data_IF_162489120502
#
_entry.id   IF_162489120502
#
_cell.length_a   1.000
_cell.length_b   1.000
_cell.length_c   1.000
_cell.angle_alpha   90.00
_cell.angle_beta   90.00
_cell.angle_gamma   90.00
#
_symmetry.space_group_name_H-M   'P 1'
#
loop_
_entity.id
_entity.type
_entity.pdbx_description
1 polymer ?
#
# COMPACT_ATOMS: atom_id res chain seq x y z
N UNK A 1 -10.89 -24.56 12.42
CA UNK A 1 -10.75 -23.55 11.66
C UNK A 1 -9.23 -23.50 11.13
N UNK A 2 -8.85 -22.99 10.06
CA UNK A 2 -7.35 -22.87 9.75
C UNK A 2 -7.36 -21.14 8.64
N UNK A 3 -6.70 -20.84 9.16
CA UNK A 3 -6.32 -19.57 8.88
C UNK A 3 -4.49 -19.16 8.16
N UNK A 4 -5.15 -18.72 7.03
CA UNK A 4 -3.68 -18.55 6.17
C UNK A 4 -3.53 -17.43 5.04
N UNK A 5 -2.26 -17.65 4.75
CA UNK A 5 -2.19 -16.65 3.87
C UNK A 5 -2.08 -17.26 2.66
N UNK A 6 -2.29 -17.41 0.95
CA UNK A 6 -2.48 -18.19 0.11
C UNK A 6 -1.04 -18.79 -0.06
N UNK A 7 -0.25 -18.19 0.13
CA UNK A 7 1.40 -18.44 -0.22
C UNK A 7 1.85 -19.53 0.70
N UNK A 8 1.29 -19.36 2.02
CA UNK A 8 1.65 -20.30 3.17
C UNK A 8 0.79 -21.24 3.22
N UNK A 9 -0.64 -21.33 2.89
CA UNK A 9 -1.03 -22.35 2.61
C UNK A 9 -0.56 -23.40 1.70
N UNK A 10 -0.31 -22.91 0.75
CA UNK A 10 -0.16 -23.89 -0.67
C UNK A 10 1.66 -24.52 -0.23
N UNK A 11 2.16 -23.63 0.54
CA UNK A 11 3.71 -24.39 1.19
C UNK A 11 3.10 -25.03 2.02
N UNK A 12 2.54 -24.97 2.92
CA UNK A 12 2.13 -26.21 3.92
C UNK A 12 1.59 -27.60 3.35
N UNK A 13 0.68 -27.03 2.47
CA UNK A 13 -0.22 -28.29 1.41
C UNK A 13 0.83 -28.93 0.58
N UNK A 14 1.79 -28.39 0.24
CA UNK A 14 3.35 -29.35 -0.67
C UNK A 14 3.85 -29.72 0.29
N UNK A 15 4.48 -29.36 1.26
CA UNK A 15 5.24 -30.13 2.61
C UNK A 15 4.21 -31.15 2.99
N UNK A 16 2.48 -31.34 2.92
CA UNK A 16 2.18 -32.72 3.66
C UNK A 16 1.49 -32.34 4.86
N UNK A 17 1.78 -31.19 5.83
CA UNK A 17 1.64 -30.63 6.35
C UNK A 17 -0.25 -30.59 6.95
N UNK A 18 -0.63 -30.50 5.56
CA UNK A 18 -2.10 -30.16 5.62
C UNK A 18 -2.52 -30.59 4.39
N UNK A 19 -4.01 -31.26 4.33
CA UNK A 19 -4.96 -31.67 3.75
C UNK A 19 -6.04 -30.57 3.44
N UNK A 20 -6.72 -30.66 2.46
CA UNK A 20 -7.96 -29.79 1.88
C UNK A 20 -8.66 -30.36 1.08
N UNK A 21 -8.76 -31.83 1.24
CA UNK A 21 -9.68 -32.51 0.70
C UNK A 21 -11.09 -32.76 1.62
N UNK A 22 -11.35 -32.37 2.42
CA UNK A 22 -12.21 -32.45 3.55
C UNK A 22 -12.50 -31.13 3.86
N UNK A 23 -12.64 -30.17 3.19
CA UNK A 23 -12.79 -28.94 3.74
C UNK A 23 -14.21 -28.51 2.92
N UNK A 24 -15.00 -28.23 3.74
CA UNK A 24 -16.41 -28.00 3.80
C UNK A 24 -17.05 -26.22 3.72
N UNK A 25 -15.81 -25.68 3.83
CA UNK A 25 -16.05 -24.24 3.90
C UNK A 25 -15.06 -23.51 3.29
N UNK A 26 -14.57 -22.70 2.65
CA UNK A 26 -13.67 -21.59 1.99
C UNK A 26 -14.05 -20.36 1.90
N UNK A 27 -13.59 -19.23 3.08
CA UNK A 27 -13.46 -18.22 2.55
C UNK A 27 -12.66 -17.49 2.27
N UNK A 28 -12.53 -16.54 1.50
CA UNK A 28 -11.54 -15.40 0.68
C UNK A 28 -11.83 -14.31 1.20
N UNK A 29 -10.81 -13.56 2.48
CA UNK A 29 -11.31 -12.43 2.83
C UNK A 29 -10.52 -11.33 1.78
N UNK A 30 -10.49 -9.77 2.14
CA UNK A 30 -10.00 -9.39 1.13
C UNK A 30 -9.66 -9.29 -0.30
N UNK A 31 -10.59 -10.26 -0.82
CA UNK A 31 -9.95 -10.47 -2.04
C UNK A 31 -9.67 -9.79 -3.33
N UNK A 32 -9.42 -8.48 -3.50
CA UNK A 32 -9.43 -7.17 -4.15
C UNK A 32 -7.94 -6.96 -3.45
N UNK A 33 -7.62 -6.89 -2.39
CA UNK A 33 -6.25 -6.96 -2.35
C UNK A 33 -5.36 -7.91 -2.37
N UNK A 34 -5.90 -9.37 -2.30
CA UNK A 34 -5.06 -10.40 -3.24
C UNK A 34 -4.99 -10.57 -4.30
N UNK A 35 -5.89 -9.78 -4.86
CA UNK A 35 -5.24 -8.86 -6.89
C UNK A 35 -4.45 -7.83 -6.67
N UNK A 36 -4.01 -7.03 -5.66
CA UNK A 36 -2.80 -5.91 -6.15
C UNK A 36 -2.24 -6.85 -5.61
N UNK A 37 -1.94 -7.82 -4.56
CA UNK A 37 -0.30 -8.81 -4.77
C UNK A 37 -0.23 -9.31 -5.35
N UNK A 38 -1.15 -9.55 -6.44
CA UNK A 38 -0.22 -10.87 -7.51
C UNK A 38 -0.97 -12.28 -7.05
N UNK A 39 -1.53 -12.27 -5.91
CA UNK A 39 -2.03 -13.92 -5.12
C UNK A 39 -3.09 -14.61 -5.79
N UNK A 40 -3.78 -13.60 -7.30
CA UNK A 40 -4.55 -14.41 -8.19
C UNK A 40 -4.36 -16.01 -8.32
N UNK A 41 -3.18 -16.74 -9.11
CA UNK A 41 -2.98 -17.82 -9.26
C UNK A 41 -2.87 -18.63 -8.22
N UNK A 42 -2.20 -17.93 -6.76
CA UNK A 42 -2.45 -19.02 -6.32
C UNK A 42 -3.68 -19.36 -5.23
N UNK A 43 -4.40 -18.25 -5.35
CA UNK A 43 -5.54 -18.61 -4.96
C UNK A 43 -6.22 -19.56 -5.82
N UNK A 44 -6.18 -19.22 -7.33
CA UNK A 44 -7.16 -20.47 -8.19
C UNK A 44 -6.35 -21.43 -8.11
N UNK A 45 -4.93 -21.80 -7.28
CA UNK A 45 -4.51 -22.70 -7.18
C UNK A 45 -5.24 -24.04 -5.77
N UNK A 46 -5.41 -22.96 -4.85
CA UNK A 46 -5.92 -23.57 -3.59
C UNK A 46 -7.17 -23.64 -4.09
N UNK A 47 -8.07 -23.32 -4.97
CA UNK A 47 -9.42 -23.49 -5.42
C UNK A 47 -9.35 -24.85 -5.64
N UNK A 48 -8.47 -25.33 -6.89
CA UNK A 48 -8.52 -26.28 -7.32
C UNK A 48 -8.16 -27.89 -6.18
N UNK A 49 -7.30 -27.54 -5.00
CA UNK A 49 -7.26 -28.45 -4.18
C UNK A 49 -8.57 -28.74 -3.37
N UNK A 50 -9.24 -27.99 -3.33
CA UNK A 50 -10.50 -27.88 -2.07
C UNK A 50 -11.37 -28.29 -2.63
N UNK A 51 -12.60 -29.60 -2.30
CA UNK A 51 -13.38 -30.25 -2.80
C UNK A 51 -14.99 -29.33 -3.36
N UNK A 52 -15.00 -29.48 -4.62
CA UNK A 52 -16.50 -28.91 -5.36
C UNK A 52 -17.73 -28.38 -4.77
N UNK A 53 -17.79 -29.78 -3.57
CA UNK A 53 -18.62 -29.66 -2.78
C UNK A 53 -18.58 -29.55 -1.59
N UNK A 54 -18.20 -27.82 -1.63
CA UNK A 54 -18.42 -26.75 -0.73
C UNK A 54 -18.93 -25.54 -0.67
N UNK A 55 -19.15 -24.85 0.54
CA UNK A 55 -19.67 -23.83 0.81
C UNK A 55 -18.55 -22.44 0.56
N UNK A 56 -18.76 -21.64 -0.40
CA UNK A 56 -17.58 -20.76 -0.89
C UNK A 56 -18.14 -19.27 -0.55
N UNK A 57 -17.50 -18.33 0.44
CA UNK A 57 -17.84 -16.73 0.48
C UNK A 57 -16.45 -16.06 -0.06
N UNK A 58 -16.61 -15.35 -0.47
CA UNK A 58 -15.78 -14.13 -1.32
C UNK A 58 -16.38 -12.89 -0.17
N UNK A 59 -15.40 -12.16 0.45
CA UNK A 59 -15.32 -10.91 0.89
C UNK A 59 -14.04 -10.00 0.11
N UNK A 60 -14.87 -8.46 0.01
CA UNK A 60 -14.04 -7.82 -1.01
C UNK A 60 -14.62 -6.17 -0.85
N UNK A 61 -13.97 -5.67 -0.09
CA UNK A 61 -14.26 -4.13 -0.13
C UNK A 61 -14.46 -3.47 -1.29
N UNK A 62 -13.95 -4.08 -3.10
CA UNK A 62 -14.23 -3.01 -3.79
C UNK A 62 -14.62 -4.28 -4.72
N UNK A 63 -15.22 -4.63 -5.81
CA UNK A 63 -15.67 -5.24 -6.71
C UNK A 63 -14.90 -4.86 -7.93
N UNK A 64 -13.75 -4.57 -8.24
CA UNK A 64 -13.05 -4.29 -10.14
C UNK A 64 -13.59 -5.47 -10.72
N UNK A 65 -13.17 -5.37 -12.14
CA UNK A 65 -13.34 -6.50 -13.52
C UNK A 65 -13.11 -7.79 -13.04
N UNK A 66 -11.85 -7.37 -12.48
CA UNK A 66 -10.70 -8.87 -12.30
C UNK A 66 -11.25 -9.83 -11.26
N UNK A 67 -11.67 -9.40 -10.12
CA UNK A 67 -12.43 -10.03 -9.16
C UNK A 67 -13.43 -10.30 -9.30
N UNK A 68 -14.37 -9.98 -10.22
CA UNK A 68 -15.52 -10.39 -10.61
C UNK A 68 -15.43 -11.61 -11.68
N UNK A 69 -14.63 -11.74 -12.28
CA UNK A 69 -14.30 -12.27 -13.15
C UNK A 69 -13.49 -13.76 -12.16
N UNK A 70 -13.30 -13.52 -11.70
CA UNK A 70 -12.09 -14.35 -10.29
C UNK A 70 -13.48 -15.21 -9.69
N UNK A 71 -14.55 -14.47 -8.98
CA UNK A 71 -15.75 -14.80 -8.00
C UNK A 71 -16.29 -16.23 -9.48
N UNK A 72 -16.49 -15.39 -10.92
CA UNK A 72 -17.57 -15.97 -11.79
C UNK A 72 -16.84 -17.29 -11.64
N UNK A 73 -15.34 -17.60 -11.76
CA UNK A 73 -15.03 -18.89 -12.00
C UNK A 73 -15.11 -20.28 -10.84
N UNK A 74 -15.33 -19.91 -9.49
CA UNK A 74 -15.60 -20.76 -8.51
C UNK A 74 -16.85 -20.75 -7.62
N UNK A 75 -17.37 -19.65 -7.86
CA UNK A 75 -18.78 -18.96 -7.07
C UNK A 75 -20.08 -19.60 -7.89
N UNK A 76 -20.83 -21.04 -7.80
CA UNK A 76 -22.22 -21.26 -8.42
C UNK A 76 -22.97 -20.45 -7.57
N UNK A 77 -24.18 -20.05 -8.92
CA UNK A 77 -25.03 -18.75 -7.97
C UNK A 77 -24.90 -18.25 -6.93
N UNK A 78 -23.72 -17.29 -7.06
CA UNK A 78 -23.67 -16.49 -5.42
C UNK A 78 -25.00 -15.71 -5.57
N UNK A 79 -24.97 -15.48 -3.87
CA UNK A 79 -26.26 -14.44 -3.67
C UNK A 79 -25.16 -12.82 -3.27
N UNK A 80 -25.43 -11.60 -3.65
CA UNK A 80 -24.36 -11.15 -3.50
C UNK A 80 -25.08 -10.39 -2.36
N UNK A 81 -24.21 -9.78 -1.72
CA UNK A 81 -24.83 -9.24 -0.12
C UNK A 81 -23.63 -7.27 -0.40
N UNK A 82 -24.24 -6.48 -0.63
CA UNK A 82 -23.31 -4.99 -0.39
C UNK A 82 -23.99 -4.55 0.41
N UNK A 83 -22.73 -4.08 1.29
CA UNK A 83 -23.02 -3.26 2.74
C UNK A 83 -23.12 -1.92 2.62
N UNK A 84 -22.09 -1.23 2.41
CA UNK A 84 -21.96 0.36 2.70
C UNK A 84 -20.91 0.68 1.02
N UNK A 85 -21.73 1.82 0.67
CA UNK A 85 -20.91 2.26 -0.56
C UNK A 85 -19.48 2.86 -0.19
N UNK A 86 -18.52 3.11 -0.99
CA UNK A 86 -17.10 3.19 -0.17
C UNK A 86 -16.91 4.28 -0.32
N UNK A 87 -17.66 5.02 -0.64
CA UNK A 87 -17.78 6.88 -0.54
C UNK A 87 -18.78 7.56 0.91
N UNK A 88 -19.04 6.18 1.70
CA UNK A 88 -19.64 6.94 2.98
C UNK A 88 -18.07 6.68 4.09
N UNK A 89 -17.05 6.39 3.63
CA UNK A 89 -15.77 6.36 4.47
C UNK A 89 -15.23 7.33 4.66
N UNK A 90 -15.06 7.89 3.23
CA UNK A 90 -14.46 9.69 2.87
C UNK A 90 -15.20 10.41 3.70
N UNK A 91 -16.64 10.69 3.44
CA UNK A 91 -17.66 11.18 4.42
C UNK A 91 -17.07 11.89 5.97
N UNK A 92 -16.98 10.92 6.25
CA UNK A 92 -16.37 11.13 7.81
C UNK A 92 -15.18 11.18 8.12
N UNK A 93 -14.25 11.82 6.78
CA UNK A 93 -12.74 11.75 7.44
C UNK A 93 -12.80 13.43 6.82
N UNK A 94 -12.61 13.98 7.80
CA UNK A 94 -12.11 15.65 7.30
C UNK A 94 -10.25 15.56 6.45
N UNK A 95 -10.74 16.29 5.21
CA UNK A 95 -9.14 15.52 3.60
C UNK A 95 -9.37 16.96 3.60
N UNK A 96 -7.80 17.15 3.37
CA UNK A 96 -6.67 18.30 2.35
C UNK A 96 -5.69 18.08 1.82
N UNK A 97 -5.43 18.54 0.31
CA UNK A 97 -4.96 18.46 -0.61
C UNK A 97 -3.77 19.12 -0.87
N UNK A 98 -2.25 19.05 -0.87
CA UNK A 98 -1.41 20.33 -1.17
C UNK A 98 -0.65 19.46 -2.36
N UNK A 99 -0.99 20.47 -3.83
CA UNK A 99 -0.31 20.43 -4.74
C UNK A 99 1.07 20.89 -4.80
N UNK A 100 2.00 20.08 -4.67
CA UNK A 100 4.16 20.31 -4.38
C UNK A 100 4.64 19.14 -5.01
N UNK A 101 5.46 19.75 -5.38
CA UNK A 101 7.04 19.32 -6.27
C UNK A 101 6.96 18.01 -5.23
N UNK A 102 7.90 16.63 -5.84
CA UNK A 102 8.10 15.82 -5.54
C UNK A 102 9.73 16.11 -4.72
N UNK A 103 10.18 16.85 -5.22
CA UNK A 103 11.55 16.99 -4.14
C UNK A 103 11.36 17.51 -2.72
N UNK A 104 10.30 18.33 -2.66
CA UNK A 104 9.56 19.01 -1.50
C UNK A 104 8.61 18.75 -0.73
N UNK A 105 7.92 17.66 -1.19
CA UNK A 105 7.38 16.41 -0.27
C UNK A 105 7.71 16.31 1.15
N UNK A 106 9.20 16.09 0.88
CA UNK A 106 9.82 16.03 2.75
C UNK A 106 9.97 17.02 3.52
N UNK A 107 10.38 18.22 2.56
CA UNK A 107 10.45 19.44 3.29
C UNK A 107 8.88 20.20 3.95
N UNK A 108 7.99 19.75 3.22
CA UNK A 108 6.27 20.42 3.94
C UNK A 108 6.08 19.06 4.81
N UNK A 109 6.02 17.79 4.78
CA UNK A 109 5.73 16.93 5.38
C UNK A 109 6.63 17.30 6.99
N UNK A 110 7.57 17.68 6.94
CA UNK A 110 8.43 17.81 8.10
C UNK A 110 7.82 18.96 9.03
N UNK A 111 7.46 20.22 8.10
CA UNK A 111 7.15 21.73 8.46
C UNK A 111 6.12 21.74 9.12
N UNK A 112 4.48 20.52 8.40
CA UNK A 112 3.43 20.25 8.79
C UNK A 112 3.54 19.98 10.14
N UNK A 113 4.65 18.37 9.96
CA UNK A 113 4.50 17.70 11.48
C UNK A 113 4.91 18.70 12.82
N UNK A 114 5.92 19.38 12.49
CA UNK A 114 5.93 20.38 13.70
C UNK A 114 5.02 21.85 13.79
N UNK A 115 4.67 22.27 12.71
CA UNK A 115 3.83 23.45 12.72
C UNK A 115 2.18 22.82 13.25
N UNK A 116 1.47 22.13 12.95
CA UNK A 116 0.50 21.49 13.04
C UNK A 116 0.80 20.25 14.33
N UNK A 117 1.77 20.10 15.56
CA UNK A 117 1.81 19.09 16.27
C UNK A 117 2.06 18.15 15.93
N UNK A 118 1.69 17.43 14.50
CA UNK A 118 1.06 16.01 14.43
C UNK A 118 1.79 15.11 15.28
N UNK A 119 1.30 14.44 15.95
CA UNK A 119 1.15 13.17 16.33
C UNK A 119 0.29 11.73 16.32
N UNK A 120 1.41 10.60 16.30
CA UNK A 120 0.56 9.12 16.15
C UNK A 120 -0.26 9.26 14.79
N UNK A 121 0.73 9.71 13.93
CA UNK A 121 -0.01 9.89 12.44
C UNK A 121 0.75 8.72 11.79
N UNK A 122 0.27 8.25 11.20
CA UNK A 122 0.46 7.28 9.84
C UNK A 122 0.90 7.75 8.18
N UNK A 123 1.88 7.59 8.18
CA UNK A 123 2.41 8.47 6.04
C UNK A 123 3.01 7.34 5.80
N UNK A 124 1.73 7.01 4.66
CA UNK A 124 2.11 6.37 3.51
C UNK A 124 2.62 6.66 2.37
N UNK A 125 3.59 6.01 1.69
CA UNK A 125 4.61 6.33 0.41
C UNK A 125 4.60 5.23 -0.28
N UNK A 126 4.70 4.90 -1.41
CA UNK A 126 5.11 4.19 -2.52
C UNK A 126 5.74 3.25 -2.24
N UNK A 127 7.04 3.61 -2.14
CA UNK A 127 8.57 2.37 -1.90
C UNK A 127 8.81 2.16 -0.78
N UNK A 128 9.67 1.19 -0.38
CA UNK A 128 10.75 0.87 0.65
C UNK A 128 11.43 2.06 1.11
N UNK A 129 12.10 1.70 -0.17
CA UNK A 129 13.39 3.46 -0.10
C UNK A 129 12.76 4.72 0.27
N UNK A 130 11.86 5.00 -0.16
CA UNK A 130 10.85 6.33 0.06
C UNK A 130 10.82 6.29 1.68
N UNK A 131 10.20 5.16 2.03
CA UNK A 131 9.59 4.95 3.46
C UNK A 131 11.43 5.37 4.36
N UNK A 132 12.39 5.13 4.47
CA UNK A 132 13.82 5.12 5.29
C UNK A 132 14.14 6.45 4.83
N UNK A 133 13.73 6.85 3.45
CA UNK A 133 14.40 8.09 3.41
C UNK A 133 13.66 9.23 3.92
N UNK A 134 12.25 8.93 3.97
CA UNK A 134 11.38 9.71 5.02
C UNK A 134 11.39 10.04 6.47
N UNK A 135 11.94 8.62 6.94
CA UNK A 135 12.38 8.80 8.70
C UNK A 135 13.50 8.61 8.63
N UNK A 136 14.29 9.19 7.66
CA UNK A 136 15.90 9.71 7.53
C UNK A 136 15.86 11.04 7.89
N UNK A 137 14.67 11.80 7.12
CA UNK A 137 14.66 13.24 7.10
C UNK A 137 13.97 13.41 8.12
N UNK A 138 13.33 12.87 9.04
CA UNK A 138 12.69 12.89 10.38
C UNK A 138 13.23 12.85 11.13
N UNK A 139 14.07 11.73 11.32
CA UNK A 139 15.06 11.99 12.45
C UNK A 139 15.93 12.58 12.93
N UNK A 140 16.40 13.46 11.86
CA UNK A 140 17.19 14.14 11.53
C UNK A 140 17.03 15.63 12.16
N UNK A 141 15.47 15.83 12.15
CA UNK A 141 14.44 17.33 12.57
C UNK A 141 14.08 16.66 14.53
N UNK A 142 14.60 15.60 14.73
CA UNK A 142 14.61 15.40 15.90
C UNK A 142 12.71 14.77 16.07
N UNK A 143 12.51 14.01 15.23
CA UNK A 143 11.48 13.68 14.86
C UNK A 143 10.96 12.27 15.25
N UNK A 144 10.32 11.57 16.25
CA UNK A 144 10.13 10.17 16.76
C UNK A 144 9.67 9.22 15.47
N UNK A 145 10.03 9.03 14.63
CA UNK A 145 9.76 8.18 13.24
C UNK A 145 10.36 6.59 13.14
N UNK A 146 9.70 5.83 12.53
CA UNK A 146 10.29 4.91 12.25
C UNK A 146 9.52 3.94 10.84
N UNK A 147 9.85 3.48 10.16
CA UNK A 147 9.37 2.98 8.78
C UNK A 147 8.99 0.99 9.07
N UNK A 148 7.87 0.99 8.26
CA UNK A 148 7.47 -0.16 8.27
C UNK A 148 7.56 -1.00 6.63
N UNK A 149 7.97 -2.11 6.17
CA UNK A 149 7.81 -2.41 4.62
C UNK A 149 8.19 -3.66 4.67
N UNK A 150 8.42 -4.38 3.28
CA UNK A 150 8.60 -5.80 3.09
C UNK A 150 9.89 -6.34 3.42
N UNK A 151 11.01 -4.96 3.48
CA UNK A 151 12.27 -5.83 3.92
C UNK A 151 12.65 -5.61 5.11
N UNK A 152 11.71 -5.16 6.08
CA UNK A 152 12.02 -5.31 7.08
C UNK A 152 11.71 -6.39 8.01
N UNK A 153 12.02 -7.34 9.17
CA UNK A 153 12.28 -8.24 9.06
C UNK A 153 10.46 -8.75 10.08
N UNK A 154 9.85 -9.95 10.09
CA UNK A 154 8.45 -10.22 11.30
C UNK A 154 8.77 -9.56 12.61
N UNK A 155 9.96 -9.61 12.96
CA UNK A 155 10.36 -9.12 14.18
C UNK A 155 10.36 -7.57 14.27
N UNK A 156 11.34 -7.07 13.49
CA UNK A 156 11.15 -5.63 13.42
C UNK A 156 10.17 -4.85 13.42
N UNK A 157 8.76 -5.42 12.29
CA UNK A 157 7.94 -4.58 12.22
C UNK A 157 7.14 -4.75 13.25
N UNK A 158 6.84 -6.43 14.13
CA UNK A 158 5.88 -6.33 15.44
C UNK A 158 6.36 -5.31 16.43
N UNK A 159 7.77 -4.93 16.38
CA UNK A 159 8.57 -4.03 17.58
C UNK A 159 7.99 -2.72 16.90
N UNK A 160 8.07 -2.20 15.73
CA UNK A 160 7.72 -0.80 15.67
C UNK A 160 6.37 -0.79 15.52
N UNK A 161 5.28 -1.19 15.38
CA UNK A 161 3.92 -1.59 15.95
C UNK A 161 3.87 -1.29 16.95
N UNK A 162 4.18 -2.26 18.68
CA UNK A 162 4.04 -2.07 19.46
C UNK A 162 4.46 -0.47 19.87
N UNK A 163 5.70 -0.28 19.52
CA UNK A 163 6.27 1.51 19.60
C UNK A 163 5.16 2.50 19.21
N UNK A 164 4.71 1.99 18.12
CA UNK A 164 3.69 3.41 17.81
C UNK A 164 2.14 3.21 18.28
N UNK A 165 1.77 1.84 19.08
CA UNK A 165 0.45 1.54 19.73
C UNK A 165 1.09 1.69 20.69
N UNK A 166 2.00 2.01 21.84
CA UNK A 166 2.57 2.04 22.77
C UNK A 166 2.95 4.23 22.53
N UNK A 167 2.85 4.81 21.55
CA UNK A 167 3.34 6.46 21.39
C UNK A 167 4.07 6.56 21.58
N UNK A 168 5.42 5.65 21.90
CA UNK A 168 7.03 5.74 22.14
C UNK A 168 7.75 6.34 20.40
N UNK A 169 6.81 6.86 19.57
CA UNK A 169 7.25 7.23 18.18
C UNK A 169 5.49 7.49 18.10
N UNK A 170 6.26 9.08 17.29
CA UNK A 170 4.63 9.75 17.01
C UNK A 170 3.85 9.64 14.75
N UNK A 171 5.58 8.88 14.48
CA UNK A 171 5.45 8.37 12.81
C UNK A 171 5.55 7.71 12.57
N UNK A 172 4.53 6.48 12.13
CA UNK A 172 4.84 5.30 11.28
C UNK A 172 4.55 5.77 9.86
N UNK A 173 5.87 5.36 9.63
CA UNK A 173 6.05 5.62 7.81
C UNK A 173 5.60 4.05 7.09
N UNK A 174 4.69 4.07 6.08
CA UNK A 174 4.15 2.43 5.64
C UNK A 174 4.12 2.66 3.92
N UNK A 175 4.49 1.37 3.47
CA UNK A 175 4.00 0.95 2.14
C UNK A 175 3.01 0.62 2.67
N UNK A 176 2.07 0.44 1.38
CA UNK A 176 0.75 0.15 1.23
C UNK A 176 0.58 -1.68 1.66
N UNK A 177 1.44 -1.88 1.33
CA UNK A 177 1.16 -4.10 1.53
C UNK A 177 2.05 -4.13 2.98
N UNK A 178 2.66 -3.15 3.53
CA UNK A 178 3.63 -3.46 4.96
C UNK A 178 2.01 -2.85 5.59
N UNK A 179 1.25 -1.73 5.32
CA UNK A 179 0.35 -1.36 6.16
C UNK A 179 -0.85 -2.40 6.10
N UNK A 180 -1.11 -3.30 5.37
CA UNK A 180 -2.26 -4.10 5.37
C UNK A 180 -2.06 -5.58 6.68
N UNK A 181 -3.04 -5.57 6.90
CA UNK A 181 -3.64 -6.57 7.92
C UNK A 181 -2.84 -6.06 9.70
N UNK A 182 -2.78 -4.68 9.53
CA UNK A 182 -2.24 -4.01 10.29
C UNK A 182 -3.35 -3.59 11.29
N UNK A 183 -3.61 -4.16 12.34
CA UNK A 183 -4.39 -3.45 13.72
C UNK A 183 -3.86 -2.27 13.98
N UNK A 184 -4.29 -1.29 13.35
CA UNK A 184 -3.96 0.16 13.87
C UNK A 184 -5.21 1.03 13.11
N UNK A 185 -6.06 1.50 13.59
CA UNK A 185 -7.73 2.13 13.54
C UNK A 185 -7.49 3.79 14.92
N UNK A 186 -8.40 4.05 14.37
CA UNK A 186 -8.68 5.39 14.94
C UNK A 186 -7.66 6.72 14.67
N UNK A 187 -6.68 6.53 14.20
CA UNK A 187 -5.82 7.00 14.04
C UNK A 187 -6.33 8.46 13.82
N UNK A 188 -5.61 9.60 14.54
CA UNK A 188 -6.23 10.73 14.14
C UNK A 188 -5.80 11.87 13.00
N UNK A 189 -4.45 11.26 13.07
CA UNK A 189 -3.73 11.26 11.34
C UNK A 189 -3.31 10.37 10.30
N UNK A 190 -3.61 10.34 8.97
CA UNK A 190 -3.52 9.65 7.83
C UNK A 190 -2.47 10.68 7.01
N UNK A 191 -1.26 10.51 6.10
CA UNK A 191 -0.95 10.95 5.42
C UNK A 191 -0.29 10.88 4.09
N UNK A 192 -1.08 10.75 3.09
CA UNK A 192 -0.99 9.79 1.87
C UNK A 192 0.81 11.16 1.27
N UNK A 193 1.85 10.93 1.70
CA UNK A 193 3.06 10.95 1.36
C UNK A 193 2.96 11.05 -0.95
N UNK A 194 2.61 9.71 -0.97
CA UNK A 194 2.20 9.13 -1.98
C UNK A 194 1.09 9.44 -2.32
N UNK A 195 0.43 10.15 -3.49
CA UNK A 195 -0.93 9.65 -4.10
C UNK A 195 -1.00 7.82 -4.76
N UNK A 196 -1.84 7.27 -3.98
CA UNK A 196 -2.42 5.57 -4.38
C UNK A 196 -2.45 5.50 -5.73
N UNK A 197 -1.63 4.91 -6.87
CA UNK A 197 -2.12 4.56 -8.54
C UNK A 197 -4.09 3.76 -8.56
N UNK A 198 -4.50 3.28 -7.71
CA UNK A 198 -5.58 2.69 -7.39
C UNK A 198 -6.61 3.61 -6.44
N UNK A 199 -7.65 3.97 -7.06
CA UNK A 199 -8.61 5.18 -6.28
C UNK A 199 -8.98 4.32 -4.71
N UNK A 200 -9.12 3.39 -5.03
CA UNK A 200 -9.97 2.31 -3.75
C UNK A 200 -8.67 2.11 -2.56
N UNK A 201 -7.56 2.22 -2.78
CA UNK A 201 -6.54 2.38 -2.34
C UNK A 201 -6.17 3.97 -1.27
N UNK A 202 -6.80 4.77 -1.78
CA UNK A 202 -7.24 5.97 -1.24
C UNK A 202 -8.14 5.82 0.14
N UNK A 203 -9.01 5.40 -0.29
CA UNK A 203 -10.42 5.12 0.90
C UNK A 203 -9.99 4.28 1.89
N UNK A 204 -9.30 3.01 1.64
CA UNK A 204 -8.27 2.04 2.34
C UNK A 204 -7.71 2.79 3.44
N UNK A 205 -6.65 4.04 2.81
CA UNK A 205 -5.79 4.32 3.78
C UNK A 205 -6.96 5.55 4.64
N UNK A 206 -7.69 6.17 4.18
CA UNK A 206 -8.09 7.24 5.13
C UNK A 206 -8.76 6.40 5.76
N UNK A 207 -9.55 5.19 5.79
CA UNK A 207 -10.28 4.90 6.38
C UNK A 207 -9.51 3.82 8.03
N UNK A 208 -7.82 4.63 8.21
CA UNK A 208 -7.54 4.51 9.09
C UNK A 208 -7.61 5.29 10.36
N UNK A 209 -8.43 6.14 9.93
CA UNK A 209 -8.72 7.50 10.94
C UNK A 209 -10.36 7.86 10.83
N UNK A 210 -10.76 8.54 11.15
CA UNK A 210 -12.19 9.06 11.48
C UNK A 210 -12.90 7.93 11.23
N UNK A 211 -12.83 6.87 12.46
CA UNK A 211 -13.25 5.79 12.64
C UNK A 211 -14.26 5.82 14.73
N UNK A 212 -15.96 5.15 14.46
CA UNK A 212 -16.20 5.47 15.57
C UNK A 212 -16.55 6.63 16.27
N UNK A 213 -16.37 7.41 15.57
CA UNK A 213 -17.48 8.78 15.78
C UNK A 213 -16.41 10.01 16.35
N UNK A 214 -14.98 9.63 15.88
CA UNK A 214 -13.89 10.66 16.33
C UNK A 214 -13.60 11.44 14.94
N UNK A 215 -13.35 12.78 14.87
CA UNK A 215 -12.94 13.59 13.95
C UNK A 215 -11.34 12.97 13.12
N UNK A 216 -11.07 12.98 12.22
CA UNK A 216 -9.91 12.35 11.82
C UNK A 216 -9.46 13.16 10.33
N UNK A 217 -8.20 13.27 10.48
CA UNK A 217 -7.60 14.13 9.41
C UNK A 217 -6.95 13.57 8.45
N UNK A 218 -7.03 13.78 6.76
CA UNK A 218 -6.63 12.53 5.70
C UNK A 218 -5.80 14.27 5.29
N UNK A 219 -4.39 13.78 5.27
CA UNK A 219 -3.49 15.38 4.09
C UNK A 219 -2.89 14.02 2.83
N UNK A 220 -3.29 14.80 1.82
CA UNK A 220 -2.43 14.25 0.64
C UNK A 220 -1.59 15.43 0.10
N UNK A 221 -0.39 14.69 -0.72
CA UNK A 221 0.59 15.42 -1.23
C UNK A 221 0.23 15.10 -2.81
N UNK A 222 0.15 16.14 -3.40
CA UNK A 222 -0.15 15.08 -5.15
C UNK A 222 1.13 16.34 -5.60
N UNK A 223 2.17 15.62 -6.63
CA UNK A 223 2.72 16.18 -7.48
C UNK A 223 2.06 16.20 -8.93
N UNK A 224 2.84 16.66 -9.37
CA UNK A 224 2.36 17.58 -11.12
C UNK A 224 2.23 15.44 -11.59
N UNK A 225 3.24 14.81 -11.58
CA UNK A 225 2.88 13.33 -12.00
C UNK A 225 2.19 12.55 -11.61
N UNK A 226 1.08 12.93 -10.31
CA UNK A 226 0.21 12.14 -9.44
C UNK A 226 -1.31 12.82 -9.90
N UNK A 227 -1.10 13.76 -10.32
CA UNK A 227 -2.43 14.67 -11.05
C UNK A 227 -3.85 14.10 -10.99
N UNK A 228 -3.61 12.88 -12.53
CA UNK A 228 -4.45 12.34 -13.07
C UNK A 228 -5.28 11.17 -12.46
N UNK A 229 -4.27 10.56 -11.02
CA UNK A 229 -4.66 9.67 -10.33
C UNK A 229 -5.34 10.68 -8.92
N UNK A 230 -5.16 11.56 -9.00
CA UNK A 230 -5.84 12.73 -7.98
C UNK A 230 -7.44 12.73 -8.02
N UNK A 231 -7.45 12.57 -9.51
CA UNK A 231 -8.49 13.40 -10.43
C UNK A 231 -9.61 12.14 -9.71
N UNK A 232 -8.74 11.17 -10.58
CA UNK A 232 -9.59 9.42 -10.54
C UNK A 232 -10.13 9.53 -8.92
N UNK A 233 -9.36 9.81 -7.88
CA UNK A 233 -9.61 9.71 -6.26
C UNK A 233 -11.31 10.94 -6.01
N UNK A 234 -10.97 11.75 -6.79
CA UNK A 234 -11.95 12.76 -6.45
C UNK A 234 -13.83 11.82 -7.12
N UNK A 235 -13.52 11.34 -8.15
CA UNK A 235 -14.66 10.74 -8.74
C UNK A 235 -14.84 9.59 -8.08
N UNK A 236 -13.79 8.59 -7.67
CA UNK A 236 -14.65 7.48 -6.96
C UNK A 236 -15.39 8.17 -5.59
N UNK A 237 -14.84 9.13 -4.56
CA UNK A 237 -15.37 9.09 -3.67
C UNK A 237 -16.29 10.52 -3.83
N UNK A 238 -16.54 10.66 -4.91
CA UNK A 238 -17.50 12.05 -5.30
C UNK A 238 -17.57 13.49 -4.32
N UNK A 239 -16.66 13.89 -3.94
CA UNK A 239 -16.14 15.10 -3.29
C UNK A 239 -15.25 15.92 -3.91
N UNK A 240 -14.82 17.35 -3.93
CA UNK A 240 -13.63 17.94 -4.28
C UNK A 240 -13.23 17.75 -2.77
N UNK A 241 -12.13 17.76 -2.43
CA UNK A 241 -11.06 17.85 -1.25
C UNK A 241 -10.80 19.23 -1.23
N UNK A 242 -10.74 19.64 0.10
CA UNK A 242 -10.09 21.22 0.21
C UNK A 242 -8.70 21.21 -0.18
N UNK A 243 -8.36 22.19 -1.28
CA UNK A 243 -6.72 22.39 -1.71
C UNK A 243 -6.43 23.56 -0.59
N UNK A 244 -4.95 23.28 -0.28
CA UNK A 244 -4.17 23.54 0.56
C UNK A 244 -3.13 24.28 -0.45
N UNK A 245 -3.34 25.88 -0.09
CA UNK A 245 -2.41 27.12 -1.29
C UNK A 245 -1.63 27.83 -0.80
N UNK A 246 -1.61 28.12 0.70
CA UNK A 246 -0.69 28.69 1.69
C UNK A 246 0.53 28.12 1.99
N UNK A 247 1.25 27.59 1.31
CA UNK A 247 2.28 27.12 1.72
C UNK A 247 3.51 27.45 0.45
N UNK A 248 4.95 27.49 1.24
CA UNK A 248 5.91 27.94 0.17
C UNK A 248 6.00 26.93 -0.99
N UNK A 249 5.91 25.58 -1.04
CA UNK A 249 6.28 24.70 -1.94
C UNK A 249 4.99 24.36 -3.15
N UNK A 250 3.92 25.23 -2.95
CA UNK A 250 2.70 24.95 -4.42
C UNK A 250 3.26 25.22 -5.69
N UNK A 251 3.45 23.89 -6.39
CA UNK A 251 3.86 24.44 -7.63
C UNK A 251 2.14 24.72 -8.78
N UNK A 252 1.92 25.71 -9.87
CA UNK A 252 1.08 25.99 -10.26
C UNK A 252 0.35 24.99 -11.55
N UNK A 253 -0.73 24.93 -11.62
CA UNK A 253 -1.28 24.03 -13.00
C UNK A 253 -1.34 24.15 -14.51
N UNK A 254 -0.42 25.49 -14.85
CA UNK A 254 -0.52 26.00 -15.77
C UNK A 254 0.47 24.99 -17.03
N UNK A 255 0.81 23.66 -16.71
CA UNK A 255 0.91 22.53 -17.93
C UNK A 255 0.62 21.47 -17.65
N UNK A 256 -0.51 21.07 -17.04
CA UNK A 256 -0.37 19.54 -16.92
C UNK A 256 -2.19 18.87 -17.85
N UNK A 257 -1.31 18.06 -18.58
CA UNK A 257 -1.91 17.08 -19.61
C UNK A 257 -2.89 16.31 -18.43
N UNK A 258 -3.93 16.33 -17.76
CA UNK A 258 -5.02 15.76 -17.00
C UNK A 258 -5.34 14.41 -17.23
N UNK A 259 -4.61 13.83 -18.57
CA UNK A 259 -4.66 12.47 -19.03
C UNK A 259 -3.28 11.56 -19.14
N UNK A 260 -2.43 12.49 -18.86
CA UNK A 260 -1.14 11.73 -18.40
C UNK A 260 -0.60 10.92 -17.29
N UNK A 261 -1.14 9.54 -17.52
CA UNK A 261 -0.67 8.94 -16.23
C UNK A 261 0.57 8.65 -16.57
N UNK A 262 1.30 8.40 -15.38
CA UNK A 262 2.97 8.27 -15.26
C UNK A 262 3.43 6.98 -16.15
N UNK A 263 3.87 7.09 -16.89
CA UNK A 263 4.25 5.45 -17.31
C UNK A 263 5.20 4.57 -16.79
N UNK A 264 4.64 4.04 -15.80
CA UNK A 264 5.28 3.16 -15.03
C UNK A 264 5.81 1.41 -15.30
N UNK A 265 5.93 1.68 -16.68
CA UNK A 265 7.10 0.51 -17.68
C UNK A 265 8.19 1.16 -17.34
N UNK A 266 9.00 2.52 -17.26
CA UNK A 266 10.12 2.83 -17.70
C UNK A 266 11.34 2.46 -17.02
N UNK A 267 11.22 2.06 -15.99
CA UNK A 267 11.96 1.41 -14.59
C UNK A 267 12.85 0.49 -14.74
N UNK A 268 12.49 -0.35 -16.17
CA UNK A 268 13.59 -1.67 -16.42
C UNK A 268 14.53 -1.63 -17.74
N UNK A 269 14.81 -0.13 -17.95
CA UNK A 269 15.63 0.43 -19.10
C UNK A 269 17.16 -0.06 -18.27
N UNK A 270 17.45 -0.67 -17.88
CA UNK A 270 18.70 -0.44 -17.54
C UNK A 270 20.08 -0.49 -19.00
N UNK A 271 20.66 0.53 -18.81
CA UNK A 271 21.62 0.89 -19.67
C UNK A 271 22.49 -0.33 -20.29
N UNK A 272 22.88 -1.14 -21.29
CA UNK A 272 23.06 -2.20 -22.25
C UNK A 272 24.78 -2.04 -22.29
N UNK A 273 25.64 -0.48 -21.76
CA UNK A 273 26.20 -0.07 -22.18
C UNK A 273 27.61 -0.10 -21.10
N UNK A 274 27.61 -0.71 -20.07
CA UNK A 274 28.65 -0.60 -18.64
C UNK A 274 29.65 -1.79 -18.77
N UNK A 275 29.38 -3.41 -19.81
CA UNK A 275 30.01 -4.47 -19.64
C UNK A 275 31.31 -4.68 -21.09
N UNK A 276 31.73 -3.66 -21.24
CA UNK A 276 32.54 -3.41 -22.18
C UNK A 276 34.16 -3.05 -22.03
N UNK A 277 34.94 -3.03 -20.63
CA UNK A 277 36.02 -2.90 -20.45
C UNK A 277 36.45 -3.87 -18.81
N UNK A 278 36.17 -5.29 -19.07
CA UNK A 278 37.27 -6.07 -18.14
C UNK A 278 37.54 -7.09 -18.32
N UNK A 279 37.86 -7.66 -19.99
CA UNK A 279 38.72 -8.71 -19.88
C UNK A 279 39.83 -8.66 -20.81
N UNK A 280 41.36 -8.45 -20.49
CA UNK A 280 42.33 -8.28 -20.70
C UNK A 280 43.02 -7.80 -19.94
N UNK A 281 43.38 -8.68 -19.14
CA UNK A 281 44.32 -8.50 -17.60
C UNK A 281 44.08 -10.24 -16.88
N UNK A 282 44.75 -11.65 -17.38
CA UNK A 282 44.71 -12.52 -16.57
C UNK A 282 44.82 -13.55 -16.97
N UNK A 283 45.93 -13.73 -18.10
CA UNK A 283 46.53 -14.47 -18.70
C UNK A 283 47.89 -14.72 -18.55
N UNK A 284 48.72 -15.23 -17.02
CA UNK A 284 49.82 -15.50 -16.67
C UNK A 284 49.82 -15.98 -15.40
N UNK A 285 49.61 -17.39 -15.43
CA UNK A 285 50.60 -18.31 -14.04
C UNK A 285 50.13 -19.14 -13.65
N UNK A 286 49.92 -20.33 -14.61
CA UNK A 286 50.09 -21.74 -13.78
C UNK A 286 51.20 -22.31 -13.73
N UNK A 287 51.67 -22.21 -12.77
CA UNK A 287 53.11 -23.14 -12.49
C UNK A 287 52.41 -23.65 -10.80
N UNK A 288 52.36 -25.06 -10.78
CA UNK A 288 52.54 -25.96 -9.49
C UNK A 288 52.61 -26.11 -8.49
N UNK A 289 52.37 -26.69 -7.49
CA UNK A 289 52.96 -27.33 -6.70
C UNK A 289 52.24 -28.45 -6.13
N UNK A 290 52.11 -29.89 -5.75
CA UNK A 290 51.66 -30.66 -5.14
C UNK A 290 50.40 -30.90 -5.01
#
# INVERSE_FOLDING_TARGET
VLIATPGRLLDLHKQGFIDLNHMHHLVLDEADQMLDMGFINDVKKIIKLTPDNRQTLLFSATMPLAIRELADTFLTKPKYISVTPISSTAENVSQKVYFVNKDDKRLLLKQLIIEESLSNALVFTRTKHGADNIVKVLKKAHIKAEAIHGDKSQNARQRVLEQFKNKEIDILVATDIAARGIDIEQLPFVINFDIPNISETYVHRIGRTGRAGNSGLAISFCGKDEKAYWLDIEKLIRMKVKVVTDHQYTWRDEEINPDAKPDLRNKNKMNPNSNSRKSEASKKNKKRWY
#
